data_IF_632327777003
#
_entry.id   IF_632327777003
#
_cell.length_a   1.000
_cell.length_b   1.000
_cell.length_c   1.000
_cell.angle_alpha   90.00
_cell.angle_beta   90.00
_cell.angle_gamma   90.00
#
_symmetry.space_group_name_H-M   'P 1'
#
loop_
_entity.id
_entity.type
_entity.pdbx_description
1 polymer ?
#
# COMPACT_ATOMS: atom_id res chain seq x y z
N UNK A 1 10.93 -32.78 12.33
CA UNK A 1 9.95 -31.40 12.07
C UNK A 1 8.86 -31.10 10.69
N UNK A 2 7.69 -32.19 11.14
CA UNK A 2 7.62 -31.32 9.51
C UNK A 2 7.11 -30.39 9.74
N UNK A 3 8.08 -29.37 8.67
CA UNK A 3 7.90 -28.28 7.94
C UNK A 3 6.38 -28.02 7.60
N UNK A 4 5.24 -27.84 8.46
CA UNK A 4 4.03 -27.13 7.75
C UNK A 4 4.13 -25.87 7.22
N UNK A 5 4.38 -26.32 5.24
CA UNK A 5 4.47 -24.68 4.69
C UNK A 5 3.51 -24.20 4.79
N UNK A 6 3.55 -22.76 5.22
CA UNK A 6 2.33 -21.90 4.95
C UNK A 6 1.13 -22.11 4.34
N UNK A 7 0.43 -21.56 3.79
CA UNK A 7 -0.53 -21.76 2.77
C UNK A 7 -0.36 -19.96 1.72
N UNK A 8 -0.37 -19.83 0.80
CA UNK A 8 0.34 -18.80 0.16
C UNK A 8 -0.91 -18.08 0.43
N UNK A 9 -0.12 -16.43 0.22
CA UNK A 9 -1.12 -14.89 0.51
C UNK A 9 -1.18 -14.72 -0.91
N UNK A 10 -1.96 -13.74 -1.46
CA UNK A 10 -2.31 -13.34 -2.75
C UNK A 10 -1.37 -13.02 -2.93
N UNK A 11 -0.25 -12.23 -2.38
CA UNK A 11 0.99 -11.42 -2.49
C UNK A 11 1.86 -12.72 -3.35
N UNK A 12 1.89 -14.05 -2.66
CA UNK A 12 2.39 -14.87 -3.21
C UNK A 12 2.22 -15.31 -4.18
N UNK A 13 0.89 -15.11 -4.64
CA UNK A 13 0.82 -15.91 -6.09
C UNK A 13 0.96 -15.02 -7.25
N UNK A 14 0.78 -13.69 -6.63
CA UNK A 14 1.52 -12.72 -7.12
C UNK A 14 2.73 -12.80 -8.20
N UNK A 15 3.78 -12.75 -6.47
CA UNK A 15 4.69 -13.18 -7.17
C UNK A 15 5.22 -14.21 -8.04
N UNK A 16 4.45 -15.24 -7.63
CA UNK A 16 4.72 -16.97 -8.50
C UNK A 16 4.13 -16.80 -10.06
N UNK A 17 3.11 -16.48 -9.83
CA UNK A 17 2.78 -15.86 -11.20
C UNK A 17 2.44 -15.38 -12.55
N UNK A 18 3.09 -14.05 -11.80
CA UNK A 18 3.16 -12.45 -12.63
C UNK A 18 4.41 -12.87 -13.29
N UNK A 19 4.53 -12.84 -14.81
CA UNK A 19 5.75 -12.57 -16.12
C UNK A 19 6.76 -11.30 -15.12
N UNK A 20 8.19 -11.86 -15.00
CA UNK A 20 8.79 -11.00 -14.52
C UNK A 20 9.28 -9.66 -14.74
N UNK A 21 8.85 -9.54 -16.31
CA UNK A 21 9.12 -7.91 -16.58
C UNK A 21 7.83 -7.07 -16.03
N UNK A 22 6.52 -7.80 -15.80
CA UNK A 22 5.51 -7.45 -15.02
C UNK A 22 5.89 -6.80 -13.24
N UNK A 23 6.81 -7.34 -12.84
CA UNK A 23 7.11 -7.13 -11.41
C UNK A 23 8.10 -5.94 -11.13
N UNK A 24 8.57 -4.99 -12.10
CA UNK A 24 9.06 -3.83 -11.63
C UNK A 24 7.37 -2.98 -10.82
N UNK A 25 6.18 -3.29 -11.36
CA UNK A 25 5.45 -2.49 -10.47
C UNK A 25 5.60 -2.21 -8.58
N UNK A 26 5.89 -3.67 -8.56
CA UNK A 26 6.18 -4.23 -6.89
C UNK A 26 7.21 -3.35 -6.37
N UNK A 27 8.21 -2.69 -6.46
CA UNK A 27 9.19 -2.30 -6.70
C UNK A 27 9.05 -0.90 -6.50
N UNK A 28 8.82 0.07 -5.34
CA UNK A 28 8.70 1.54 -5.21
C UNK A 28 9.32 2.37 -5.61
N UNK A 29 10.50 1.62 -5.81
CA UNK A 29 11.93 2.76 -6.36
C UNK A 29 11.53 3.07 -7.46
N UNK A 30 11.34 2.06 -8.46
CA UNK A 30 11.16 1.70 -9.93
C UNK A 30 9.79 2.17 -10.51
N UNK A 31 8.63 1.88 -9.73
CA UNK A 31 7.56 2.62 -9.76
C UNK A 31 7.63 4.15 -9.32
N UNK A 32 8.40 4.72 -8.64
CA UNK A 32 8.41 6.34 -8.12
C UNK A 32 8.90 6.86 -9.46
N UNK A 33 10.45 6.23 -9.89
CA UNK A 33 10.61 6.38 -11.52
C UNK A 33 10.32 6.41 -12.28
N UNK A 34 9.62 5.52 -12.75
CA UNK A 34 8.47 6.10 -13.34
C UNK A 34 7.92 7.20 -13.35
N UNK A 35 7.12 7.50 -12.41
CA UNK A 35 6.01 8.64 -12.11
C UNK A 35 6.48 9.78 -12.29
N UNK A 36 7.99 9.51 -12.20
CA UNK A 36 8.77 10.83 -12.57
C UNK A 36 9.13 11.61 -11.30
N UNK A 37 8.53 10.86 -9.84
CA UNK A 37 9.20 11.85 -8.60
C UNK A 37 10.40 11.96 -8.86
N UNK A 38 10.90 12.70 -7.34
CA UNK A 38 12.01 13.19 -7.06
C UNK A 38 12.23 11.58 -6.11
N UNK A 39 13.02 10.56 -6.48
CA UNK A 39 13.44 9.70 -5.72
C UNK A 39 14.77 8.91 -5.95
N UNK A 40 15.12 8.28 -4.95
CA UNK A 40 16.43 7.48 -5.22
C UNK A 40 17.33 6.72 -4.18
N UNK A 41 17.89 5.31 -4.54
CA UNK A 41 18.06 4.55 -3.59
C UNK A 41 18.97 5.23 -2.49
N UNK A 42 18.91 4.29 -1.37
CA UNK A 42 20.63 4.77 -0.11
C UNK A 42 21.76 4.92 -0.83
N UNK A 43 22.25 6.07 -0.86
CA UNK A 43 23.69 6.12 -1.36
C UNK A 43 23.53 7.24 -2.80
N UNK A 44 22.44 7.80 -2.61
CA UNK A 44 22.25 8.71 -3.77
C UNK A 44 21.94 10.05 -3.17
N UNK A 45 22.14 11.00 -3.89
CA UNK A 45 21.98 12.17 -3.27
C UNK A 45 20.75 12.88 -3.39
N UNK A 46 19.94 13.32 -2.22
CA UNK A 46 18.78 14.02 -2.26
C UNK A 46 19.29 15.69 -3.17
N UNK A 47 18.03 16.24 -3.85
CA UNK A 47 18.30 17.15 -4.66
C UNK A 47 18.19 18.29 -3.91
N UNK A 48 17.31 18.34 -2.76
CA UNK A 48 16.67 19.41 -1.87
C UNK A 48 16.92 19.48 -0.62
N UNK A 49 17.55 20.13 0.40
CA UNK A 49 16.98 19.79 1.75
C UNK A 49 15.54 19.64 2.13
N UNK A 50 15.11 18.38 3.31
CA UNK A 50 13.53 18.86 3.35
C UNK A 50 13.37 17.05 3.98
N UNK A 51 11.85 17.10 4.18
CA UNK A 51 11.61 15.74 4.62
C UNK A 51 11.20 15.05 3.35
N UNK A 52 11.95 13.42 3.45
CA UNK A 52 11.57 12.69 2.77
C UNK A 52 10.50 11.31 3.21
N UNK A 53 10.37 10.36 2.73
CA UNK A 53 9.36 9.28 3.22
C UNK A 53 10.94 8.24 2.40
N UNK A 54 11.33 7.70 3.39
CA UNK A 54 12.18 6.45 3.35
C UNK A 54 11.79 5.47 3.74
N UNK A 55 11.96 4.11 3.05
CA UNK A 55 11.16 3.24 3.41
C UNK A 55 11.43 1.80 2.34
N UNK A 56 11.32 0.46 2.10
CA UNK A 56 11.86 -0.52 1.71
C UNK A 56 11.49 -0.69 -0.24
N UNK A 57 12.63 -0.72 -1.09
CA UNK A 57 12.45 -0.81 -2.43
C UNK A 57 10.75 -1.74 -2.94
N UNK A 58 11.58 -2.94 -1.82
CA UNK A 58 10.31 -4.26 -1.66
C UNK A 58 9.93 -4.48 -0.94
N UNK A 59 8.76 -4.75 -0.84
CA UNK A 59 8.04 -4.93 0.75
C UNK A 59 6.74 -5.77 0.38
N UNK A 60 6.59 -7.44 0.27
CA UNK A 60 5.42 -7.73 -0.25
C UNK A 60 4.76 -8.18 1.04
N UNK A 61 4.74 -7.78 2.42
CA UNK A 61 4.19 -7.69 3.45
C UNK A 61 3.19 -6.82 3.74
N UNK A 62 3.34 -5.51 2.91
CA UNK A 62 2.77 -4.54 2.88
C UNK A 62 2.74 -4.02 3.93
N UNK A 63 1.79 -3.00 4.55
CA UNK A 63 1.51 -2.69 5.59
C UNK A 63 2.24 -1.24 6.04
N UNK A 64 2.49 -0.46 5.17
CA UNK A 64 3.87 0.66 5.75
C UNK A 64 5.38 -0.46 6.26
N UNK A 65 5.25 -1.36 6.53
CA UNK A 65 6.24 -1.88 7.19
C UNK A 65 7.84 -0.77 6.57
N UNK A 66 8.27 -0.56 7.69
CA UNK A 66 9.57 0.50 7.38
C UNK A 66 9.86 1.63 6.78
N UNK A 67 8.60 2.48 6.59
CA UNK A 67 8.39 3.39 6.38
C UNK A 67 8.48 4.23 7.74
N UNK A 68 9.17 5.25 6.89
CA UNK A 68 10.01 6.84 8.05
C UNK A 68 10.00 7.92 7.24
N UNK A 69 9.34 9.42 7.89
CA UNK A 69 9.69 10.30 7.37
C UNK A 69 11.07 10.39 8.40
N UNK A 70 12.04 11.09 7.52
CA UNK A 70 13.00 11.62 7.68
C UNK A 70 13.47 13.04 6.94
N UNK A 71 13.89 13.55 8.00
CA UNK A 71 14.78 15.04 7.29
C UNK A 71 16.41 14.52 6.35
N UNK A 72 16.34 14.89 5.25
CA UNK A 72 17.51 14.58 4.31
C UNK A 72 18.29 16.03 4.15
N UNK A 73 19.60 15.61 3.89
CA UNK A 73 20.43 16.85 3.33
C UNK A 73 21.53 16.50 2.31
N UNK A 74 21.49 16.11 1.48
CA UNK A 74 22.51 15.72 0.13
C UNK A 74 23.06 14.13 0.44
N UNK A 75 23.78 13.63 1.25
CA UNK A 75 24.01 12.46 1.71
C UNK A 75 22.72 11.82 2.24
N UNK A 76 22.59 10.22 1.90
CA UNK A 76 21.65 9.20 2.37
C UNK A 76 23.07 7.92 2.39
N UNK A 77 23.91 8.17 2.72
CA UNK A 77 24.63 6.73 3.25
C UNK A 77 24.29 6.17 4.18
N UNK A 78 23.85 7.10 5.07
CA UNK A 78 23.55 6.57 6.80
C UNK A 78 21.66 5.61 6.16
N UNK A 79 21.45 5.98 5.44
CA UNK A 79 19.95 5.13 5.00
C UNK A 79 20.39 3.82 5.40
N UNK A 80 19.44 2.47 5.94
CA UNK A 80 19.42 1.52 5.42
C UNK A 80 19.74 0.56 3.60
N UNK A 81 20.24 -0.45 3.60
CA UNK A 81 20.23 -0.87 2.08
C UNK A 81 19.42 -1.97 1.93
N UNK A 82 19.05 -1.62 0.93
CA UNK A 82 17.35 -1.67 0.21
C UNK A 82 16.07 -1.18 -0.04
N UNK A 83 16.65 -0.12 1.01
CA UNK A 83 16.32 1.34 1.39
C UNK A 83 15.64 2.06 -0.27
N UNK A 84 15.11 3.16 -0.53
CA UNK A 84 14.96 4.38 -0.84
C UNK A 84 14.10 5.41 -0.61
N UNK A 85 14.38 6.57 -0.47
CA UNK A 85 13.73 7.98 -0.40
C UNK A 85 13.17 8.31 -1.47
N UNK A 86 12.16 9.10 -1.46
CA UNK A 86 10.79 9.25 -1.91
C UNK A 86 10.43 10.64 -1.65
N UNK A 87 10.57 11.74 -2.50
CA UNK A 87 9.88 13.25 -2.02
C UNK A 87 8.73 13.09 -1.50
N UNK A 88 7.93 13.96 -0.48
CA UNK A 88 6.93 13.89 0.53
C UNK A 88 5.69 14.32 0.03
N UNK A 89 5.01 13.13 -0.02
CA UNK A 89 3.41 13.61 -0.21
C UNK A 89 2.15 14.04 0.92
N UNK A 90 1.43 14.59 0.52
CA UNK A 90 0.48 15.24 1.54
C UNK A 90 -0.83 15.39 0.80
N UNK A 91 -1.58 14.16 0.96
CA UNK A 91 -3.08 14.51 0.78
C UNK A 91 -3.94 13.34 1.69
N UNK A 92 -5.08 12.79 1.26
CA UNK A 92 -6.05 11.77 1.60
C UNK A 92 -5.32 10.90 1.21
N UNK A 93 -5.92 9.74 1.85
CA UNK A 93 -5.09 8.28 1.01
C UNK A 93 -6.04 7.49 0.62
N UNK A 94 -6.15 7.21 -1.23
CA UNK A 94 -6.82 5.76 -1.19
C UNK A 94 -6.42 4.77 -1.84
N UNK A 95 -7.02 4.01 -1.64
CA UNK A 95 -6.76 2.56 -2.61
C UNK A 95 -8.39 2.40 -3.59
N UNK A 96 -7.34 2.24 -4.52
CA UNK A 96 -8.54 2.12 -5.62
C UNK A 96 -8.34 1.09 -6.43
N UNK A 97 -9.30 -0.30 -6.72
CA UNK A 97 -9.54 -1.07 -7.29
C UNK A 97 -9.76 -0.59 -9.35
N UNK A 98 -9.34 -1.11 -9.69
CA UNK A 98 -9.80 -1.30 -11.38
C UNK A 98 -9.78 -2.97 -11.89
N UNK A 99 -10.53 -3.04 -12.88
CA UNK A 99 -10.90 -3.86 -13.54
C UNK A 99 -10.71 -3.84 -15.08
N UNK A 100 -10.01 -4.33 -15.82
CA UNK A 100 -9.55 -3.92 -17.35
C UNK A 100 -9.38 -2.30 -17.52
N UNK A 101 -8.56 -1.77 -16.64
CA UNK A 101 -8.25 -0.04 -16.44
C UNK A 101 -9.26 0.31 -16.07
N UNK A 102 -10.80 -0.12 -15.89
CA UNK A 102 -12.30 0.27 -15.33
C UNK A 102 -12.00 0.44 -13.54
N UNK A 103 -12.50 1.77 -13.16
CA UNK A 103 -12.53 1.77 -11.47
C UNK A 103 -13.48 1.52 -11.32
N UNK A 104 -13.80 -0.22 -10.87
CA UNK A 104 -14.41 -0.59 -9.59
C UNK A 104 -14.79 -0.07 -8.06
N UNK A 105 -14.08 0.77 -7.31
CA UNK A 105 -14.10 1.35 -6.48
C UNK A 105 -13.04 1.87 -5.98
N UNK A 106 -13.54 3.28 -5.27
CA UNK A 106 -12.53 3.45 -4.28
C UNK A 106 -12.72 3.44 -2.56
N UNK A 107 -12.01 3.22 -2.15
CA UNK A 107 -12.01 3.64 -0.60
C UNK A 107 -10.88 4.33 0.15
N UNK A 108 -11.19 5.36 0.78
CA UNK A 108 -10.45 6.13 1.74
C UNK A 108 -10.08 5.74 2.91
N UNK A 109 -8.59 5.68 3.79
CA UNK A 109 -8.32 5.74 4.98
C UNK A 109 -8.07 6.65 5.74
N UNK A 110 -8.17 6.41 6.96
CA UNK A 110 -8.06 7.54 7.90
C UNK A 110 -7.33 6.96 8.87
N UNK A 111 -6.39 7.63 9.22
CA UNK A 111 -5.50 7.31 10.34
C UNK A 111 -4.93 8.97 10.93
N UNK A 112 -4.11 8.64 11.85
CA UNK A 112 -3.70 9.70 12.78
C UNK A 112 -1.82 10.01 11.78
N UNK A 113 -1.47 10.93 11.67
CA UNK A 113 -0.05 11.65 11.00
C UNK A 113 0.80 11.04 12.16
N UNK A 114 0.52 10.79 13.14
CA UNK A 114 1.97 9.79 14.28
C UNK A 114 1.97 8.07 13.76
N UNK A 115 1.46 7.96 12.70
CA UNK A 115 1.48 6.20 12.38
C UNK A 115 1.69 6.48 10.71
N UNK A 116 2.43 5.54 10.39
CA UNK A 116 2.50 4.68 9.28
C UNK A 116 1.53 3.43 9.26
N UNK A 117 1.02 2.84 10.13
CA UNK A 117 1.13 1.34 10.25
C UNK A 117 -0.39 0.77 10.91
N UNK A 118 -1.00 2.00 11.47
CA UNK A 118 -2.69 2.32 12.16
C UNK A 118 -2.96 2.44 11.43
N UNK A 119 -4.33 2.30 11.06
CA UNK A 119 -5.40 2.90 10.82
C UNK A 119 -6.82 2.97 11.65
N UNK A 120 -7.53 3.98 11.81
CA UNK A 120 -8.82 3.94 12.29
C UNK A 120 -9.51 3.38 11.30
N UNK A 121 -9.55 3.64 9.87
CA UNK A 121 -11.18 2.91 9.34
C UNK A 121 -10.62 3.05 7.64
N UNK A 122 -11.06 2.52 7.21
CA UNK A 122 -11.09 2.02 5.64
C UNK A 122 -12.71 2.07 5.10
N UNK A 123 -13.12 3.09 4.40
CA UNK A 123 -14.43 3.18 3.75
C UNK A 123 -14.09 3.38 2.47
N UNK A 124 -15.83 3.10 1.72
CA UNK A 124 -15.67 2.90 0.50
C UNK A 124 -16.34 4.10 -0.03
N UNK A 125 -15.95 5.15 -0.68
CA UNK A 125 -16.61 6.29 -1.11
C UNK A 125 -16.50 6.18 -2.58
N UNK A 126 -17.89 7.55 -2.84
CA UNK A 126 -18.05 7.83 -4.28
C UNK A 126 -17.10 9.04 -5.08
N UNK A 127 -15.97 8.48 -5.05
CA UNK A 127 -14.54 9.42 -6.02
C UNK A 127 -13.89 8.69 -6.94
N UNK A 128 -14.19 9.27 -7.86
CA UNK A 128 -13.58 8.29 -9.52
C UNK A 128 -11.91 9.30 -9.35
N UNK A 129 -11.21 8.09 -9.69
CA UNK A 129 -9.68 8.35 -10.04
C UNK A 129 -9.42 7.46 -11.15
N UNK A 130 -9.22 7.85 -12.10
CA UNK A 130 -8.92 7.01 -13.46
C UNK A 130 -7.90 6.93 -13.51
N UNK A 131 -7.13 5.62 -13.81
CA UNK A 131 -5.77 4.78 -13.83
C UNK A 131 -5.39 5.57 -14.85
N UNK A 132 -4.05 6.21 -14.05
CA UNK A 132 -3.25 7.15 -14.40
C UNK A 132 -1.77 6.39 -15.87
N UNK A 133 -1.88 7.09 -16.70
CA UNK A 133 -1.41 7.19 -17.88
C UNK A 133 0.25 6.04 -18.03
N UNK A 134 0.89 6.50 -17.05
CA UNK A 134 2.24 5.49 -17.05
C UNK A 134 1.82 4.05 -16.09
N UNK A 135 0.61 3.87 -15.10
CA UNK A 135 0.01 2.75 -15.16
C UNK A 135 -0.69 2.14 -16.29
N UNK A 136 -1.32 2.62 -16.67
CA UNK A 136 -2.53 2.46 -17.54
C UNK A 136 -1.80 1.67 -19.37
N UNK A 137 -0.51 1.99 -19.68
CA UNK A 137 0.60 1.93 -20.59
C UNK A 137 0.68 0.50 -20.53
N UNK A 138 0.88 -0.43 -19.45
CA UNK A 138 1.40 -1.23 -18.72
C UNK A 138 0.16 -2.50 -18.54
N UNK A 139 -0.99 -2.21 -17.60
CA UNK A 139 -1.37 -2.69 -17.29
C UNK A 139 -3.19 -2.26 -17.07
N UNK A 140 -3.15 -1.96 -17.75
CA UNK A 140 -4.76 -1.29 -18.76
C UNK A 140 -5.89 -2.79 -18.78
N UNK A 141 -5.12 -4.07 -18.93
CA UNK A 141 -5.40 -5.00 -19.80
C UNK A 141 -5.41 -6.30 -18.59
N UNK A 142 -5.11 -5.81 -17.07
CA UNK A 142 -4.84 -6.58 -15.95
C UNK A 142 -6.23 -6.62 -15.58
N UNK A 143 -6.92 -7.84 -14.91
CA UNK A 143 -8.20 -8.32 -14.98
C UNK A 143 -8.39 -7.77 -13.65
N UNK A 144 -7.43 -7.57 -12.33
CA UNK A 144 -7.53 -6.80 -11.44
C UNK A 144 -6.49 -6.17 -10.74
N UNK A 145 -6.45 -4.83 -10.18
CA UNK A 145 -5.43 -4.28 -10.07
C UNK A 145 -5.34 -2.71 -8.63
N UNK A 146 -4.71 -3.42 -8.01
CA UNK A 146 -5.44 -2.07 -6.68
C UNK A 146 -4.11 -1.01 -6.72
N UNK A 147 -4.38 0.03 -6.66
CA UNK A 147 -3.72 1.10 -6.85
C UNK A 147 -3.43 2.26 -5.69
N UNK A 148 -2.74 2.67 -4.95
CA UNK A 148 -2.50 3.30 -3.69
C UNK A 148 -2.39 4.46 -4.03
N UNK A 149 -3.30 5.37 -3.67
CA UNK A 149 -2.63 6.99 -3.97
C UNK A 149 -2.67 7.45 -2.31
N UNK A 150 -1.97 9.17 -2.52
CA UNK A 150 -1.90 10.07 -1.43
C UNK A 150 -1.89 10.91 -2.15
N UNK A 151 -3.77 12.02 -2.34
CA UNK A 151 -3.95 12.66 -3.05
C UNK A 151 -4.31 12.32 -4.63
N UNK A 152 -3.48 12.74 -5.55
CA UNK A 152 -3.32 12.44 -6.88
C UNK A 152 -1.97 11.83 -7.39
N UNK A 153 -0.76 11.25 -6.27
CA UNK A 153 0.17 10.61 -6.27
C UNK A 153 0.04 9.16 -5.76
N UNK A 154 0.63 8.14 -7.24
CA UNK A 154 0.23 6.55 -6.72
C UNK A 154 1.77 6.37 -5.71
N UNK A 155 0.99 5.74 -4.82
CA UNK A 155 2.22 5.41 -3.84
C UNK A 155 2.52 3.67 -3.90
N UNK A 156 1.80 3.12 -4.23
CA UNK A 156 2.08 1.26 -4.20
C UNK A 156 0.87 1.26 -5.31
N UNK A 157 1.07 -0.10 -5.86
CA UNK A 157 0.35 -0.68 -7.22
C UNK A 157 0.62 -2.43 -6.77
N UNK A 158 -0.47 -2.98 -6.60
CA UNK A 158 -0.71 -4.18 -6.27
C UNK A 158 -1.36 -5.04 -7.06
N UNK A 159 -0.79 -6.17 -7.95
CA UNK A 159 -1.61 -7.09 -9.36
C UNK A 159 -2.47 -7.57 -8.99
N UNK A 160 -3.54 -6.75 -8.35
CA UNK A 160 -4.89 -8.20 -7.44
C UNK A 160 -5.37 -6.55 -6.91
N UNK A 161 -6.87 -7.75 -6.77
CA UNK A 161 -7.81 -6.56 -5.96
C UNK A 161 -7.19 -6.65 -4.25
N UNK A 162 -7.78 -5.49 -3.95
CA UNK A 162 -8.07 -5.28 -2.42
C UNK A 162 -8.64 -6.06 -1.69
N UNK A 163 -8.11 -7.32 -0.89
CA UNK A 163 -8.84 -8.58 0.02
C UNK A 163 -9.63 -7.51 1.12
N UNK A 164 -9.63 -6.89 2.01
CA UNK A 164 -10.25 -6.06 2.86
C UNK A 164 -11.40 -5.26 2.28
N UNK A 165 -12.08 -5.15 0.93
CA UNK A 165 -13.21 -4.81 0.16
C UNK A 165 -13.59 -6.00 -0.09
N UNK A 166 -13.44 -7.43 -0.38
CA UNK A 166 -14.15 -7.95 -0.95
C UNK A 166 -15.65 -8.40 -0.07
N UNK A 167 -16.08 -9.43 -1.08
CA UNK A 167 -17.42 -9.78 -0.28
C UNK A 167 -18.71 -8.53 -0.38
N UNK A 168 -18.35 -7.45 -0.85
CA UNK A 168 -18.81 -5.85 -0.89
C UNK A 168 -18.84 -5.25 0.88
N UNK A 169 -17.87 -5.63 0.82
CA UNK A 169 -17.54 -5.52 2.43
C UNK A 169 -17.42 -3.23 2.13
N UNK A 170 -18.29 -2.69 2.54
CA UNK A 170 -18.29 -1.06 2.63
C UNK A 170 -17.55 -0.11 3.78
N UNK A 171 -17.04 -0.62 4.42
CA UNK A 171 -16.31 -0.28 5.45
C UNK A 171 -15.59 -1.43 6.68
N UNK A 172 -14.10 -0.99 7.09
CA UNK A 172 -13.40 -1.81 7.48
C UNK A 172 -12.48 -1.08 8.38
N UNK A 173 -12.68 -1.69 9.80
CA UNK A 173 -12.14 -1.17 11.07
C UNK A 173 -11.18 -2.08 11.70
N UNK A 174 -9.84 -1.63 11.95
CA UNK A 174 -8.91 -2.21 12.59
C UNK A 174 -9.31 -2.57 13.91
N UNK A 175 -9.26 -3.99 14.14
CA UNK A 175 -9.10 -3.88 15.55
C UNK A 175 -7.64 -4.08 16.29
N UNK A 176 -7.01 -3.26 17.05
CA UNK A 176 -5.52 -3.74 17.60
C UNK A 176 -5.59 -4.50 18.87
N UNK A 177 -4.65 -5.09 19.19
CA UNK A 177 -4.37 -5.65 20.58
C UNK A 177 -4.66 -4.86 22.00
N UNK A 178 -5.38 -5.43 22.14
CA UNK A 178 -5.80 -4.63 23.41
C UNK A 178 -7.47 -3.93 23.35
N UNK A 179 -7.55 -3.46 22.37
CA UNK A 179 -9.00 -3.22 21.81
C UNK A 179 -10.40 -4.06 22.17
N UNK A 180 -11.27 -4.01 22.87
CA UNK A 180 -12.61 -4.88 22.46
C UNK A 180 -12.99 -5.78 20.92
N UNK A 181 -13.04 -6.56 20.92
CA UNK A 181 -13.61 -7.46 19.79
C UNK A 181 -14.96 -7.27 20.00
N UNK A 182 -16.16 -6.61 20.58
CA UNK A 182 -17.60 -6.09 20.62
C UNK A 182 -17.63 -5.76 19.44
N UNK A 183 -18.55 -6.22 18.14
CA UNK A 183 -18.83 -5.00 17.12
C UNK A 183 -19.43 -4.13 17.47
N UNK A 184 -19.72 -2.58 17.06
CA UNK A 184 -20.39 -1.77 16.88
C UNK A 184 -21.85 -2.29 16.08
N UNK A 185 -23.18 -1.59 16.36
CA UNK A 185 -24.44 -2.31 15.63
C UNK A 185 -24.37 -2.18 14.32
N UNK A 186 -24.09 -3.23 13.54
CA UNK A 186 -24.15 -3.18 11.89
C UNK A 186 -23.11 -3.33 11.29
N UNK A 187 -22.22 -4.02 12.68
CA UNK A 187 -20.57 -4.82 12.09
C UNK A 187 -20.47 -6.23 12.45
N UNK A 188 -19.38 -6.51 11.71
CA UNK A 188 -19.47 -7.97 12.08
C UNK A 188 -17.97 -8.14 11.99
N UNK A 189 -17.37 -8.97 13.43
CA UNK A 189 -15.88 -9.01 13.82
C UNK A 189 -15.68 -10.21 12.94
N UNK A 190 -14.37 -9.89 12.09
CA UNK A 190 -13.81 -10.99 11.23
C UNK A 190 -12.28 -10.66 12.09
N UNK A 191 -12.08 -11.90 11.96
CA UNK A 191 -10.32 -12.15 12.59
C UNK A 191 -9.76 -12.26 11.73
N UNK A 192 -8.71 -11.57 11.63
CA UNK A 192 -7.46 -11.17 10.44
C UNK A 192 -6.30 -10.44 11.00
N UNK A 193 -5.38 -11.20 11.95
CA UNK A 193 -4.40 -10.71 12.43
C UNK A 193 -3.42 -9.96 11.56
N UNK A 194 -2.51 -8.85 12.00
CA UNK A 194 -0.99 -8.80 11.22
C UNK A 194 -0.19 -8.63 12.58
N UNK A 195 1.13 -8.29 11.04
CA UNK A 195 2.10 -7.77 12.31
C UNK A 195 2.27 -6.83 12.83
N UNK A 196 1.49 -5.80 12.94
CA UNK A 196 2.05 -4.71 13.97
C UNK A 196 0.58 -4.94 14.79
N UNK A 197 0.32 -5.86 15.04
CA UNK A 197 -0.87 -6.47 16.20
C UNK A 197 -2.28 -5.95 15.88
N UNK A 198 -2.48 -6.19 14.73
CA UNK A 198 -4.55 -5.94 14.46
C UNK A 198 -4.48 -7.28 14.90
N UNK A 199 -5.79 -7.85 15.02
CA UNK A 199 -6.44 -8.86 15.90
C UNK A 199 -7.54 -9.56 14.85
N UNK A 200 -8.01 -8.21 14.16
CA UNK A 200 -9.24 -8.33 13.10
C UNK A 200 -9.46 -7.39 12.91
N UNK A 201 -11.02 -6.99 12.37
CA UNK A 201 -11.60 -5.94 12.05
C UNK A 201 -12.74 -6.14 12.06
N UNK A 202 -13.54 -5.26 12.52
CA UNK A 202 -14.88 -4.74 12.24
C UNK A 202 -15.36 -4.46 10.70
N UNK A 203 -16.17 -5.53 9.97
CA UNK A 203 -16.47 -5.07 8.75
C UNK A 203 -18.27 -4.78 8.76
N UNK A 204 -18.77 -4.32 7.32
CA UNK A 204 -19.80 -3.96 6.95
C UNK A 204 -20.39 -4.12 5.65
#
# INVERSE_FOLDING_TARGET
MSEEIQPDTQEDLVWKNTPAEKLWVLDKLLLSKVLGYACGPTGIDVPKPGYYIVRPCVNALGLGLGAQKIWLDKDTTNLPYGYFWCEWFEGRHFSVDYKFGNQKFCVEGFKSDSTFTKWDKWVKIDHVILLPEPIGNHFINEEALNVEYIGDKVIEVHLRSNEDFADNISEFIPVWAGQDKIPPKGYTYKHYPDVHGRIGAFIK
#
